data_IF_797505405413
#
_entry.id   IF_797505405413
#
_cell.length_a   1.000
_cell.length_b   1.000
_cell.length_c   1.000
_cell.angle_alpha   90.00
_cell.angle_beta   90.00
_cell.angle_gamma   90.00
#
_symmetry.space_group_name_H-M   'P 1'
#
loop_
_entity.id
_entity.type
_entity.pdbx_description
1 polymer ?
#
# COMPACT_ATOMS: atom_id res chain seq x y z
N UNK A 1 -47.27 -52.57 12.29
CA UNK A 1 -47.04 -51.63 13.26
C UNK A 1 -46.56 -50.83 12.56
N UNK A 2 -46.59 -49.95 11.39
CA UNK A 2 -47.18 -48.80 11.34
C UNK A 2 -46.55 -47.61 12.19
N UNK A 3 -45.84 -46.64 12.03
CA UNK A 3 -46.39 -45.03 11.93
C UNK A 3 -44.47 -44.83 11.39
N UNK A 4 -44.26 -44.22 10.31
CA UNK A 4 -44.76 -43.07 9.55
C UNK A 4 -44.34 -41.72 9.77
N UNK A 5 -44.21 -40.50 9.82
CA UNK A 5 -44.09 -39.19 9.88
C UNK A 5 -43.33 -38.56 10.68
N UNK A 6 -42.27 -37.00 10.54
CA UNK A 6 -42.80 -36.16 9.67
C UNK A 6 -41.18 -35.80 9.01
N UNK A 7 -41.06 -35.49 7.98
CA UNK A 7 -40.18 -34.39 7.30
C UNK A 7 -40.42 -33.43 7.69
N UNK A 8 -39.01 -32.46 7.86
CA UNK A 8 -38.54 -30.83 8.29
C UNK A 8 -37.39 -30.49 7.28
N UNK A 9 -37.65 -30.42 6.07
CA UNK A 9 -36.88 -29.62 5.03
C UNK A 9 -36.70 -27.96 5.84
N UNK A 10 -35.54 -27.83 6.54
CA UNK A 10 -35.23 -26.16 6.81
C UNK A 10 -34.00 -26.29 5.52
N UNK A 11 -34.07 -25.68 4.45
CA UNK A 11 -33.34 -25.19 3.88
C UNK A 11 -32.59 -23.76 3.59
N UNK A 12 -31.33 -23.94 4.51
CA UNK A 12 -30.76 -22.65 4.60
C UNK A 12 -29.03 -22.84 4.19
N UNK A 13 -28.65 -22.20 3.13
CA UNK A 13 -27.46 -21.58 2.92
C UNK A 13 -26.36 -22.46 3.55
N UNK A 14 -25.86 -23.67 3.16
CA UNK A 14 -24.29 -23.54 3.70
C UNK A 14 -23.37 -22.87 2.83
N UNK A 15 -23.26 -21.66 2.82
CA UNK A 15 -22.06 -20.93 2.86
C UNK A 15 -20.50 -21.38 3.05
N UNK A 16 -20.02 -21.73 2.61
CA UNK A 16 -18.12 -22.91 2.51
C UNK A 16 -17.71 -22.10 3.85
N UNK A 17 -17.36 -22.79 5.28
CA UNK A 17 -17.19 -22.34 5.85
C UNK A 17 -15.97 -23.75 5.93
N UNK A 18 -14.56 -23.00 5.92
CA UNK A 18 -13.65 -24.19 5.95
C UNK A 18 -13.27 -24.33 7.54
N UNK A 19 -14.24 -25.25 8.42
CA UNK A 19 -13.46 -25.24 9.41
C UNK A 19 -12.43 -26.52 9.53
N UNK A 20 -11.39 -25.82 10.23
CA UNK A 20 -9.92 -26.39 10.50
C UNK A 20 -10.61 -26.71 11.85
N UNK A 21 -10.47 -27.90 12.25
CA UNK A 21 -10.75 -28.29 13.59
C UNK A 21 -9.30 -28.90 14.17
N UNK A 22 -8.45 -28.12 14.50
CA UNK A 22 -7.17 -28.51 14.92
C UNK A 22 -7.71 -28.63 16.58
N UNK A 23 -7.88 -29.90 16.71
CA UNK A 23 -8.40 -30.38 18.37
C UNK A 23 -6.99 -30.44 18.84
N UNK A 24 -6.31 -29.41 19.80
CA UNK A 24 -5.47 -29.72 20.76
C UNK A 24 -6.15 -30.27 22.09
N UNK A 25 -5.38 -30.97 22.42
CA UNK A 25 -5.84 -32.03 23.89
C UNK A 25 -5.49 -31.25 25.12
N UNK A 26 -6.17 -30.25 25.60
CA UNK A 26 -6.38 -29.59 26.84
C UNK A 26 -6.88 -28.33 26.36
N UNK A 27 -8.02 -28.27 27.20
CA UNK A 27 -8.99 -27.37 27.25
C UNK A 27 -9.90 -27.38 26.03
N UNK A 28 -11.68 -27.22 26.24
CA UNK A 28 -12.76 -27.03 25.25
C UNK A 28 -12.31 -25.35 24.64
N UNK A 29 -11.56 -25.53 23.41
CA UNK A 29 -11.54 -24.18 22.72
C UNK A 29 -11.41 -24.24 21.87
N UNK A 30 -12.20 -23.76 20.72
CA UNK A 30 -12.24 -23.95 19.10
C UNK A 30 -11.90 -22.82 18.48
N UNK A 31 -10.99 -22.89 17.62
CA UNK A 31 -10.64 -21.80 16.63
C UNK A 31 -11.44 -21.78 15.35
N UNK A 32 -12.27 -20.65 14.89
CA UNK A 32 -12.85 -20.69 13.66
C UNK A 32 -12.01 -19.91 12.79
N UNK A 33 -12.17 -20.13 11.34
CA UNK A 33 -11.61 -19.42 10.43
C UNK A 33 -12.60 -19.20 9.61
N UNK A 34 -12.45 -17.75 8.70
CA UNK A 34 -13.07 -17.01 7.56
C UNK A 34 -12.67 -16.08 6.93
N UNK A 35 -13.34 -16.33 5.91
CA UNK A 35 -12.39 -15.00 4.60
C UNK A 35 -12.12 -14.03 5.06
N UNK A 36 -12.30 -13.10 6.21
CA UNK A 36 -12.85 -12.04 6.28
C UNK A 36 -11.61 -11.90 8.04
N UNK A 37 -11.18 -13.41 8.73
CA UNK A 37 -10.58 -13.04 9.85
C UNK A 37 -10.47 -14.17 10.64
N UNK A 38 -9.97 -14.39 11.86
CA UNK A 38 -9.67 -15.39 13.22
C UNK A 38 -11.03 -14.92 13.94
N UNK A 39 -11.61 -16.28 14.24
CA UNK A 39 -12.28 -16.22 15.90
C UNK A 39 -11.77 -17.01 16.43
N UNK A 40 -11.24 -16.73 17.64
CA UNK A 40 -10.83 -17.78 19.04
C UNK A 40 -11.98 -17.92 19.78
N UNK A 41 -12.48 -19.10 19.80
CA UNK A 41 -13.18 -19.28 21.00
C UNK A 41 -12.49 -19.53 22.42
N UNK A 42 -12.28 -19.08 23.20
CA UNK A 42 -11.89 -18.93 24.30
C UNK A 42 -12.80 -19.53 25.67
N UNK A 43 -13.82 -20.29 25.17
CA UNK A 43 -13.83 -21.08 26.41
C UNK A 43 -15.30 -20.19 27.10
N UNK A 44 -16.00 -20.87 27.96
CA UNK A 44 -16.92 -20.27 29.19
C UNK A 44 -15.97 -19.57 30.35
N UNK A 45 -16.69 -18.30 30.79
CA UNK A 45 -16.78 -17.89 31.96
C UNK A 45 -17.78 -17.43 32.10
N UNK A 46 -19.36 -18.28 32.83
CA UNK A 46 -20.31 -17.84 32.78
C UNK A 46 -20.84 -17.91 31.61
N UNK A 47 -22.18 -17.00 31.80
CA UNK A 47 -23.36 -16.81 30.87
C UNK A 47 -23.14 -15.52 29.58
N UNK A 48 -21.87 -15.61 29.22
CA UNK A 48 -21.09 -14.46 28.19
C UNK A 48 -20.18 -15.14 27.32
N UNK A 49 -20.24 -15.02 25.98
CA UNK A 49 -19.42 -15.31 25.24
C UNK A 49 -18.70 -14.40 25.09
N UNK A 50 -17.03 -13.89 25.14
CA UNK A 50 -15.94 -13.20 25.11
C UNK A 50 -15.62 -13.57 23.23
N UNK A 51 -15.93 -12.56 22.40
CA UNK A 51 -15.80 -12.84 20.81
C UNK A 51 -14.99 -11.97 20.40
N UNK A 52 -14.16 -12.44 20.86
CA UNK A 52 -12.70 -11.38 19.75
C UNK A 52 -12.51 -11.71 17.89
N UNK A 53 -13.17 -10.76 17.44
CA UNK A 53 -13.30 -11.05 16.13
C UNK A 53 -11.52 -10.00 15.54
N UNK A 54 -10.44 -11.30 15.18
CA UNK A 54 -9.38 -10.68 14.53
C UNK A 54 -9.62 -10.41 13.18
N UNK A 55 -9.94 -9.38 12.70
CA UNK A 55 -10.23 -9.04 11.41
C UNK A 55 -8.20 -8.91 10.61
N UNK A 56 -8.11 -9.62 9.35
CA UNK A 56 -7.20 -9.32 8.83
C UNK A 56 -7.28 -8.09 7.87
N UNK A 57 -7.11 -6.63 8.36
CA UNK A 57 -7.04 -5.38 7.97
C UNK A 57 -6.54 -5.43 6.34
N UNK A 58 -7.00 -4.99 5.76
CA UNK A 58 -6.77 -5.03 4.31
C UNK A 58 -5.50 -4.65 3.87
N UNK A 59 -4.42 -5.28 2.95
CA UNK A 59 -2.93 -4.79 2.75
C UNK A 59 -2.74 -4.41 0.93
N UNK A 60 -2.51 -2.84 1.00
CA UNK A 60 -2.78 -2.61 -0.17
C UNK A 60 -0.99 -2.56 -0.99
N UNK A 61 -0.86 -3.11 -1.88
CA UNK A 61 0.36 -3.10 -2.63
C UNK A 61 1.12 -1.80 -3.12
N UNK A 62 2.57 -1.51 -3.15
CA UNK A 62 2.44 -0.14 -3.49
C UNK A 62 3.93 -0.64 -4.72
N UNK A 63 4.01 -0.12 -5.94
CA UNK A 63 5.05 -0.48 -6.45
C UNK A 63 6.14 0.78 -6.88
N UNK A 64 7.31 0.27 -6.89
CA UNK A 64 8.60 0.84 -7.19
C UNK A 64 8.30 2.32 -8.22
N UNK A 65 8.50 3.35 -8.30
CA UNK A 65 7.99 4.86 -9.52
C UNK A 65 9.10 4.19 -10.15
N UNK A 66 10.45 3.56 -10.08
CA UNK A 66 11.29 3.63 -11.01
C UNK A 66 12.61 2.30 -10.87
N UNK A 67 12.91 2.47 -12.01
CA UNK A 67 14.04 1.00 -11.92
C UNK A 67 14.78 1.91 -11.09
N UNK A 68 15.49 1.01 -10.17
CA UNK A 68 17.08 1.38 -8.96
C UNK A 68 16.60 0.59 -7.90
N UNK A 69 17.36 1.56 -6.32
CA UNK A 69 17.39 0.81 -5.36
C UNK A 69 16.43 1.73 -4.34
N UNK A 70 15.30 0.57 -3.63
CA UNK A 70 15.05 1.38 -2.79
C UNK A 70 15.39 1.23 -1.55
N UNK A 71 15.23 2.26 -0.75
CA UNK A 71 15.89 2.89 0.92
C UNK A 71 14.52 3.14 1.44
N UNK A 72 14.86 3.02 2.63
CA UNK A 72 13.64 3.74 3.65
C UNK A 72 13.96 4.96 3.76
N UNK A 73 12.55 5.94 3.74
CA UNK A 73 13.05 7.49 3.44
C UNK A 73 14.03 8.41 4.88
N UNK A 74 14.26 7.69 5.57
CA UNK A 74 15.44 8.26 6.73
C UNK A 74 16.62 8.46 6.27
N UNK A 75 16.89 7.13 4.95
CA UNK A 75 18.63 7.34 4.51
C UNK A 75 18.62 8.27 3.39
N UNK A 76 17.67 9.37 3.10
CA UNK A 76 17.26 10.66 2.54
C UNK A 76 17.89 11.63 2.93
N UNK A 77 18.73 12.65 2.17
CA UNK A 77 19.74 13.67 2.38
C UNK A 77 19.20 14.66 3.16
N UNK A 78 17.75 14.95 2.76
CA UNK A 78 17.32 15.98 3.37
C UNK A 78 16.45 15.78 4.70
N UNK A 79 16.52 16.47 5.67
CA UNK A 79 15.71 16.31 6.88
C UNK A 79 14.08 16.14 6.67
N UNK A 80 13.94 17.29 6.23
CA UNK A 80 12.26 17.22 5.82
C UNK A 80 11.72 15.70 5.67
N UNK A 81 12.46 15.32 4.71
CA UNK A 81 11.91 13.76 4.72
C UNK A 81 12.29 12.48 5.09
N UNK A 82 13.64 12.98 5.91
CA UNK A 82 14.69 11.55 6.70
C UNK A 82 13.50 11.36 8.11
N UNK A 83 13.05 12.84 8.34
CA UNK A 83 12.52 13.28 9.68
C UNK A 83 10.80 12.85 10.05
N UNK A 84 10.23 12.66 8.71
CA UNK A 84 8.90 11.88 8.22
C UNK A 84 8.07 13.04 8.05
N UNK A 85 8.50 14.42 8.36
CA UNK A 85 8.04 15.59 8.85
C UNK A 85 6.46 16.20 7.79
N UNK A 86 6.93 14.78 6.34
CA UNK A 86 5.38 15.40 5.44
C UNK A 86 4.45 13.70 5.25
N UNK A 87 4.97 12.79 6.61
CA UNK A 87 4.43 11.49 6.17
C UNK A 87 5.67 10.63 6.20
N UNK A 88 5.27 9.47 6.41
CA UNK A 88 6.27 8.23 6.22
C UNK A 88 5.64 7.71 4.72
N UNK A 89 6.82 7.10 4.64
CA UNK A 89 7.30 6.27 3.03
C UNK A 89 8.50 5.49 2.74
N UNK A 90 9.21 5.62 1.21
CA UNK A 90 10.48 5.04 0.99
C UNK A 90 11.00 6.11 0.17
N UNK A 91 12.04 5.87 -0.37
CA UNK A 91 12.60 6.30 -1.33
C UNK A 91 13.15 5.76 -2.35
N UNK A 92 13.32 5.83 -4.02
CA UNK A 92 14.24 5.19 -4.95
C UNK A 92 15.15 5.93 -5.45
N UNK A 93 16.44 5.48 -5.72
CA UNK A 93 17.78 5.99 -6.10
C UNK A 93 17.39 5.49 -7.53
N UNK A 94 17.04 6.10 -8.34
CA UNK A 94 16.40 5.93 -9.68
C UNK A 94 17.82 5.49 -10.67
N UNK A 95 17.72 4.50 -11.48
CA UNK A 95 18.52 4.11 -13.00
C UNK A 95 17.98 4.98 -14.44
N UNK A 96 16.38 4.45 -14.29
CA UNK A 96 15.48 5.02 -15.28
C UNK A 96 15.12 5.88 -15.36
N UNK A 97 14.75 6.71 -16.48
CA UNK A 97 14.21 8.16 -16.92
C UNK A 97 12.83 7.88 -17.08
N UNK A 98 11.78 7.43 -16.31
CA UNK A 98 10.66 7.40 -16.24
C UNK A 98 10.15 7.03 -14.81
N UNK A 99 9.38 8.16 -14.06
CA UNK A 99 8.64 7.79 -12.92
C UNK A 99 7.00 7.68 -13.21
N UNK A 100 7.14 6.05 -12.59
CA UNK A 100 5.65 5.68 -12.57
C UNK A 100 4.68 6.19 -11.39
N UNK A 101 3.56 5.76 -11.80
CA UNK A 101 2.41 5.66 -10.47
C UNK A 101 2.96 4.32 -9.86
N UNK A 102 3.21 4.65 -8.74
CA UNK A 102 3.57 3.42 -7.74
C UNK A 102 2.04 2.93 -6.76
N UNK A 103 0.75 3.46 -6.95
CA UNK A 103 -0.71 3.17 -6.89
C UNK A 103 -1.29 3.08 -7.66
N UNK A 104 -2.64 3.01 -7.79
CA UNK A 104 -3.58 2.78 -9.08
C UNK A 104 -4.64 4.11 -7.97
N UNK A 105 -4.80 5.12 -8.50
CA UNK A 105 -5.98 6.26 -8.09
C UNK A 105 -6.26 7.64 -9.14
N UNK A 106 -6.46 8.58 -8.70
CA UNK A 106 -6.73 9.49 -9.52
C UNK A 106 -5.10 11.02 -9.02
N UNK A 107 -4.82 11.03 -10.16
CA UNK A 107 -3.83 12.30 -10.07
C UNK A 107 -4.18 13.67 -9.81
N UNK A 108 -4.44 14.20 -8.07
CA UNK A 108 -4.89 14.99 -7.72
C UNK A 108 -4.16 16.27 -7.69
N UNK A 109 -2.87 16.07 -8.04
CA UNK A 109 -2.14 17.44 -8.43
C UNK A 109 -0.76 16.67 -9.22
N UNK A 110 -0.20 17.58 -9.85
CA UNK A 110 1.24 17.69 -10.34
C UNK A 110 1.28 18.74 -10.51
N UNK A 111 2.83 19.32 -9.82
CA UNK A 111 3.39 20.91 -9.85
C UNK A 111 3.95 21.69 -11.60
N UNK A 112 3.91 22.88 -11.00
CA UNK A 112 4.39 23.63 -12.55
C UNK A 112 5.30 23.15 -12.69
N UNK A 113 6.17 22.90 -12.26
CA UNK A 113 7.70 22.44 -12.74
C UNK A 113 7.75 20.74 -13.07
N UNK A 114 6.72 19.98 -12.85
CA UNK A 114 6.36 18.97 -12.91
C UNK A 114 7.49 17.75 -12.06
N UNK A 115 8.35 18.75 -11.24
CA UNK A 115 9.20 17.83 -9.81
C UNK A 115 8.25 16.52 -8.94
N UNK A 116 7.15 17.16 -9.04
CA UNK A 116 6.61 16.13 -7.68
C UNK A 116 4.82 16.50 -8.33
N UNK A 117 4.21 14.66 -8.50
CA UNK A 117 2.49 14.88 -8.24
C UNK A 117 1.71 14.15 -7.47
N UNK A 118 0.60 14.51 -6.86
CA UNK A 118 -0.05 13.67 -5.64
C UNK A 118 -0.88 12.67 -6.55
N UNK A 119 -1.15 11.45 -5.61
CA UNK A 119 -1.95 10.36 -6.51
C UNK A 119 -3.22 10.99 -5.14
N UNK A 120 -4.56 10.33 -5.10
CA UNK A 120 -5.46 9.87 -4.49
C UNK A 120 -5.99 8.36 -4.79
N UNK A 121 -5.87 7.22 -3.73
CA UNK A 121 -6.52 6.38 -3.97
C UNK A 121 -8.08 6.14 -3.83
N UNK A 122 -8.67 5.31 -4.46
CA UNK A 122 -10.14 4.95 -3.70
C UNK A 122 -10.41 4.92 -2.35
N UNK A 123 -9.39 4.37 -1.73
CA UNK A 123 -9.67 4.48 0.03
C UNK A 123 -9.52 5.81 0.76
N UNK A 124 -8.91 6.51 -0.64
CA UNK A 124 -9.04 7.95 -0.18
C UNK A 124 -7.30 8.20 1.03
N UNK A 125 -6.21 7.00 0.77
CA UNK A 125 -5.09 7.27 1.28
C UNK A 125 -4.15 8.23 0.00
N UNK A 126 -3.65 8.97 0.55
CA UNK A 126 -2.98 9.67 -0.24
C UNK A 126 -1.15 9.52 -0.38
N UNK A 127 -0.72 9.65 -1.73
CA UNK A 127 0.30 9.42 -1.81
C UNK A 127 0.85 10.85 -2.60
N UNK A 128 1.82 11.16 -2.37
CA UNK A 128 2.87 12.38 -2.34
C UNK A 128 4.20 11.55 -3.19
N UNK A 129 4.54 11.76 -4.66
CA UNK A 129 5.93 11.38 -5.50
C UNK A 129 6.66 12.57 -5.75
N UNK A 130 7.73 12.89 -4.90
CA UNK A 130 8.94 14.02 -5.47
C UNK A 130 10.01 13.21 -6.11
N UNK A 131 10.44 14.29 -6.81
CA UNK A 131 10.87 13.70 -7.91
C UNK A 131 12.81 14.63 -7.36
N UNK A 132 13.52 13.73 -7.05
CA UNK A 132 14.73 14.63 -6.66
C UNK A 132 14.60 15.82 -5.17
N UNK A 133 15.71 16.01 -4.99
CA UNK A 133 15.45 17.11 -3.58
C UNK A 133 16.08 18.62 -4.58
N UNK A 134 15.08 19.42 -4.28
CA UNK A 134 15.71 20.94 -4.89
C UNK A 134 15.22 21.03 -6.40
N UNK A 135 14.67 20.07 -6.76
CA UNK A 135 14.67 20.18 -8.48
C UNK A 135 13.59 21.06 -8.82
N UNK A 136 12.77 21.69 -7.66
CA UNK A 136 11.91 22.53 -8.06
C UNK A 136 12.60 23.59 -8.45
N UNK A 137 14.17 24.06 -8.33
CA UNK A 137 14.81 25.34 -8.67
C UNK A 137 14.87 24.88 -10.07
N UNK A 138 15.24 23.77 -10.64
CA UNK A 138 14.81 23.54 -12.06
C UNK A 138 13.92 23.99 -13.19
N UNK A 139 13.11 24.26 -12.79
CA UNK A 139 12.17 25.06 -13.28
C UNK A 139 11.26 24.39 -14.47
N UNK A 140 11.41 22.92 -14.66
CA UNK A 140 10.98 22.30 -15.20
C UNK A 140 11.72 21.47 -16.64
N UNK A 141 13.05 22.54 -16.48
CA UNK A 141 13.82 21.31 -17.48
C UNK A 141 14.48 20.34 -16.84
N UNK A 142 14.40 19.69 -17.88
CA UNK A 142 14.50 17.89 -17.38
C UNK A 142 13.39 17.22 -17.26
N UNK A 143 12.53 17.40 -17.00
CA UNK A 143 10.95 17.19 -16.70
C UNK A 143 10.48 17.07 -17.80
N UNK A 144 9.37 16.14 -18.25
CA UNK A 144 8.18 15.81 -19.29
C UNK A 144 6.84 15.09 -18.32
N UNK A 145 6.04 15.98 -18.79
CA UNK A 145 4.60 15.01 -18.25
C UNK A 145 4.03 14.33 -19.63
N UNK A 146 3.72 13.59 -18.90
CA UNK A 146 3.32 12.20 -19.51
C UNK A 146 1.72 11.72 -19.21
N UNK A 147 1.47 12.27 -17.72
CA UNK A 147 0.21 12.52 -17.65
C UNK A 147 -0.59 13.53 -17.34
N UNK A 148 -1.84 13.78 -17.08
CA UNK A 148 -3.17 15.06 -16.77
C UNK A 148 -3.40 15.18 -15.47
N UNK A 149 -3.73 16.24 -14.62
CA UNK A 149 -3.87 16.06 -13.64
C UNK A 149 -5.53 15.64 -13.49
N UNK A 150 -5.91 15.05 -12.77
CA UNK A 150 -7.41 14.44 -12.74
C UNK A 150 -7.54 13.09 -13.78
N UNK A 151 -6.44 13.02 -14.13
CA UNK A 151 -6.50 11.24 -14.72
C UNK A 151 -6.85 10.25 -13.42
N UNK A 152 -7.42 9.54 -14.21
CA UNK A 152 -7.35 7.92 -12.98
C UNK A 152 -6.09 6.70 -13.92
N UNK A 153 -5.48 6.69 -13.06
CA UNK A 153 -3.95 5.47 -13.90
C UNK A 153 -3.81 4.74 -12.57
N UNK A 154 -3.75 3.51 -13.30
CA UNK A 154 -3.16 2.39 -12.55
C UNK A 154 -1.59 2.68 -12.31
N UNK A 155 -1.67 1.54 -11.08
CA UNK A 155 -0.38 1.29 -10.55
C UNK A 155 0.71 0.63 -11.97
N UNK A 156 1.98 1.36 -11.86
CA UNK A 156 3.29 1.20 -13.47
C UNK A 156 2.79 1.88 -14.38
N UNK A 157 1.44 3.06 -14.24
CA UNK A 157 1.18 3.59 -15.81
C UNK A 157 2.47 4.93 -15.76
N UNK A 158 2.92 5.39 -16.41
CA UNK A 158 4.00 6.37 -16.54
C UNK A 158 3.10 7.95 -16.57
N UNK A 159 4.20 8.67 -15.28
CA UNK A 159 3.24 9.89 -15.08
C UNK A 159 4.36 11.06 -15.85
N UNK A 160 5.87 11.11 -15.18
CA UNK A 160 6.90 12.44 -15.20
C UNK A 160 7.82 11.32 -16.16
N UNK A 161 8.34 12.14 -17.07
CA UNK A 161 9.56 11.30 -17.84
C UNK A 161 10.94 12.44 -17.43
N UNK A 162 12.13 11.92 -17.12
CA UNK A 162 12.91 12.90 -16.67
C UNK A 162 14.42 13.04 -17.09
N UNK A 163 15.08 13.18 -17.61
CA UNK A 163 16.46 13.51 -17.85
C UNK A 163 17.02 13.29 -17.23
N UNK A 164 17.57 11.73 -16.25
CA UNK A 164 18.73 11.98 -15.21
C UNK A 164 19.77 12.18 -15.28
N UNK A 165 20.96 11.82 -16.56
CA UNK A 165 22.31 12.05 -16.17
C UNK A 165 21.90 13.71 -17.06
N UNK A 166 20.76 14.48 -17.38
CA UNK A 166 21.47 15.78 -17.31
C UNK A 166 21.30 16.62 -15.74
N UNK A 167 20.21 16.14 -15.11
CA UNK A 167 19.65 16.67 -13.91
C UNK A 167 20.77 16.54 -12.63
N UNK A 168 21.37 14.85 -13.10
CA UNK A 168 22.96 14.50 -12.01
C UNK A 168 24.23 15.27 -12.21
N UNK A 169 23.94 15.91 -13.85
CA UNK A 169 25.25 16.70 -13.68
C UNK A 169 24.68 18.11 -13.30
N UNK A 170 23.97 18.43 -12.95
CA UNK A 170 23.84 19.72 -12.45
C UNK A 170 23.85 19.65 -11.11
N UNK A 171 24.09 18.15 -10.43
CA UNK A 171 24.27 18.41 -9.13
C UNK A 171 23.38 17.56 -8.40
N UNK A 172 22.12 17.93 -9.10
CA UNK A 172 20.64 17.72 -7.96
C UNK A 172 20.74 16.19 -7.53
N UNK A 173 20.42 15.83 -6.38
CA UNK A 173 19.88 14.37 -5.57
C UNK A 173 18.76 13.93 -5.95
N UNK A 174 18.72 12.99 -7.28
CA UNK A 174 17.99 12.30 -7.87
C UNK A 174 17.12 11.39 -7.22
N UNK A 175 17.36 10.93 -5.72
CA UNK A 175 16.12 10.02 -5.04
C UNK A 175 15.15 10.39 -5.46
N UNK A 176 14.26 9.48 -5.90
CA UNK A 176 12.62 9.83 -5.52
C UNK A 176 11.83 9.59 -4.37
N UNK A 177 11.00 10.05 -3.74
CA UNK A 177 10.73 9.81 -2.65
C UNK A 177 8.87 9.50 -2.90
N UNK A 178 8.34 8.57 -2.24
CA UNK A 178 7.36 8.40 -2.47
C UNK A 178 6.33 8.51 -0.79
N UNK A 179 5.63 9.28 -0.67
CA UNK A 179 5.11 9.13 0.95
C UNK A 179 4.05 9.85 1.04
N UNK A 180 3.15 8.74 2.01
CA UNK A 180 1.98 9.05 2.26
C UNK A 180 1.71 9.79 3.76
N UNK A 181 0.84 10.55 2.83
CA UNK A 181 0.56 12.61 3.55
C UNK A 181 -0.64 12.30 4.39
N UNK A 182 -1.53 11.38 4.92
CA UNK A 182 -2.36 11.08 5.35
C UNK A 182 -2.68 10.09 6.59
N UNK A 183 -3.43 9.53 7.39
CA UNK A 183 -3.33 8.61 8.03
C UNK A 183 -4.38 7.58 8.20
N UNK A 184 -4.51 7.33 6.77
CA UNK A 184 -5.27 6.47 6.50
C UNK A 184 -4.70 4.79 6.14
N UNK A 185 -3.75 4.89 6.88
CA UNK A 185 -2.52 4.01 7.07
C UNK A 185 -2.47 3.57 8.59
N UNK A 186 -2.04 1.99 8.55
CA UNK A 186 -1.20 1.95 10.28
C UNK A 186 -0.05 1.11 10.26
N UNK A 187 0.16 0.57 8.97
CA UNK A 187 1.48 -0.26 8.84
C UNK A 187 2.25 0.07 7.47
N UNK A 188 3.58 0.27 7.44
CA UNK A 188 4.52 0.11 6.41
C UNK A 188 5.48 -0.85 6.06
N UNK A 189 5.11 -1.73 5.09
CA UNK A 189 6.46 -2.80 5.32
C UNK A 189 7.15 -2.66 4.23
N UNK A 190 8.66 -2.23 4.02
CA UNK A 190 9.58 -1.92 2.60
C UNK A 190 10.33 -3.12 2.51
N UNK A 191 10.09 -3.33 1.14
CA UNK A 191 11.05 -4.52 0.66
C UNK A 191 12.49 -3.53 0.31
N UNK A 192 13.26 -3.43 0.74
CA UNK A 192 14.40 -2.75 0.40
C UNK A 192 15.43 -3.34 -0.82
N UNK A 193 16.09 -2.91 -1.62
CA UNK A 193 17.37 -3.45 -2.81
C UNK A 193 17.03 -2.53 -3.93
N UNK A 194 17.46 -3.91 -4.68
CA UNK A 194 17.33 -3.32 -6.15
C UNK A 194 15.75 -3.37 -6.34
N UNK A 195 15.58 -2.96 -7.40
CA UNK A 195 14.32 -3.33 -8.14
C UNK A 195 13.77 -2.54 -9.86
N UNK A 196 13.01 -3.11 -10.38
CA UNK A 196 12.71 -3.21 -11.55
C UNK A 196 11.22 -1.97 -11.47
N UNK A 197 11.37 -1.10 -12.26
CA UNK A 197 10.20 -0.35 -12.31
C UNK A 197 8.88 -1.47 -12.65
N UNK A 198 7.88 -0.71 -11.33
CA UNK A 198 6.50 -1.65 -11.31
C UNK A 198 6.60 -2.40 -10.64
N UNK A 199 7.84 -3.17 -9.67
CA UNK A 199 7.38 -4.20 -8.79
C UNK A 199 7.07 -3.58 -7.66
N UNK A 200 6.75 -4.47 -6.82
CA UNK A 200 6.38 -3.95 -5.23
C UNK A 200 7.69 -3.94 -4.67
N UNK A 201 7.61 -2.58 -4.16
CA UNK A 201 8.70 -2.17 -3.30
C UNK A 201 8.24 -2.06 -1.42
N UNK A 202 6.40 -2.05 -1.34
CA UNK A 202 6.19 -1.74 -0.49
C UNK A 202 4.47 -2.80 0.01
N UNK A 203 4.38 -3.00 1.26
CA UNK A 203 2.84 -3.00 1.26
C UNK A 203 2.40 -2.57 2.52
N UNK A 204 0.88 -1.78 2.50
CA UNK A 204 0.42 -0.91 3.19
C UNK A 204 -1.01 -1.32 4.17
N UNK A 205 -0.80 -1.49 5.65
CA UNK A 205 -2.13 -1.91 6.16
C UNK A 205 -2.95 -0.29 6.65
N UNK A 206 -4.31 -0.59 5.65
CA UNK A 206 -4.81 0.37 5.89
C UNK A 206 -5.01 0.54 7.31
N UNK A 207 -5.74 1.80 7.83
CA UNK A 207 -5.99 2.42 9.26
C UNK A 207 -7.27 2.01 9.95
#
# INVERSE_FOLDING_TARGET
MIKLFNFCFITQQISFFYAIHLIYPFNNHSLFYNKNGIIIDIGKKGNNYMKFTLFKKAKTSVLTCADGKVVPITEVSDPVFAQKMMGDGFAVIPTGNTIYSPVSGKISMIFDTNHAFGLTMSNGLEVLVHIGIDTVNEKGEGFKRLAAINDTVKAGDPIIGIDLEALKAKGYDMAVMVIFTNDKYSELTLMEGDHQAKEEAATIQLA
#
